data_IF_787333481654
#
_entry.id   IF_787333481654
#
_cell.length_a   1.000
_cell.length_b   1.000
_cell.length_c   1.000
_cell.angle_alpha   90.00
_cell.angle_beta   90.00
_cell.angle_gamma   90.00
#
_symmetry.space_group_name_H-M   'P 1'
#
loop_
_entity.id
_entity.type
_entity.pdbx_description
1 polymer ?
#
# COMPACT_ATOMS: atom_id res chain seq x y z
N UNK A 1 9.86 30.02 9.35
CA UNK A 1 10.69 28.51 9.53
C UNK A 1 9.89 27.50 9.25
N UNK A 2 10.24 26.52 8.14
CA UNK A 2 9.30 24.94 8.49
C UNK A 2 10.22 24.51 9.34
N UNK A 3 8.75 23.61 9.91
CA UNK A 3 9.77 22.87 11.44
C UNK A 3 8.58 21.75 11.21
N UNK A 4 7.85 21.55 10.11
CA UNK A 4 7.13 20.36 10.11
C UNK A 4 7.03 19.87 9.11
N UNK A 5 6.98 18.68 8.50
CA UNK A 5 6.70 18.53 7.22
C UNK A 5 5.99 16.80 6.83
N UNK A 6 5.13 17.40 6.06
CA UNK A 6 4.05 16.12 6.17
C UNK A 6 4.67 15.35 4.88
N UNK A 7 4.77 14.02 4.80
CA UNK A 7 5.10 13.19 3.70
C UNK A 7 4.02 12.09 3.56
N UNK A 8 3.46 11.93 1.94
CA UNK A 8 2.28 10.64 1.35
C UNK A 8 3.53 9.55 1.60
N UNK A 9 2.57 8.19 1.49
CA UNK A 9 3.95 6.88 0.96
C UNK A 9 3.81 6.45 0.07
N UNK A 10 2.88 6.24 -1.00
CA UNK A 10 3.23 5.36 -2.12
C UNK A 10 3.61 6.43 -3.13
N UNK A 11 4.64 5.95 -3.47
CA UNK A 11 5.52 6.78 -4.69
C UNK A 11 6.45 7.82 -4.25
N UNK A 12 6.11 7.84 -3.18
CA UNK A 12 7.18 8.89 -2.50
C UNK A 12 8.54 8.20 -1.75
N UNK A 13 8.13 7.17 -0.64
CA UNK A 13 9.28 6.09 -0.20
C UNK A 13 9.27 4.77 -0.99
N UNK A 14 7.84 4.31 -1.12
CA UNK A 14 7.93 2.91 -1.59
C UNK A 14 7.44 3.06 -3.25
N UNK A 15 7.94 2.27 -3.99
CA UNK A 15 7.84 2.10 -5.26
C UNK A 15 6.32 1.51 -5.60
N UNK A 16 5.50 1.90 -6.53
CA UNK A 16 4.39 1.32 -6.74
C UNK A 16 3.91 0.88 -8.21
N UNK A 17 4.00 -0.41 -8.62
CA UNK A 17 3.89 -1.19 -9.72
C UNK A 17 2.69 -1.45 -10.09
N UNK A 18 2.27 0.01 -10.47
CA UNK A 18 0.63 0.01 -11.23
C UNK A 18 0.48 -1.38 -12.04
N UNK A 19 1.09 -1.18 -13.42
CA UNK A 19 1.12 -1.88 -14.61
C UNK A 19 0.87 -3.14 -14.06
N UNK A 20 2.02 -3.77 -13.15
CA UNK A 20 2.14 -4.78 -12.88
C UNK A 20 0.93 -5.50 -12.01
N UNK A 21 0.18 -4.46 -11.25
CA UNK A 21 -0.64 -4.98 -10.72
C UNK A 21 -1.96 -4.90 -11.81
N UNK A 22 -1.88 -4.15 -12.88
CA UNK A 22 -3.17 -4.35 -14.03
C UNK A 22 -2.81 -5.75 -14.75
N UNK A 23 -1.65 -6.20 -15.05
CA UNK A 23 -1.48 -7.01 -15.81
C UNK A 23 -1.67 -8.42 -14.83
N UNK A 24 -1.97 -8.42 -13.76
CA UNK A 24 -1.94 -9.45 -12.35
C UNK A 24 -3.18 -9.80 -12.57
N UNK A 25 -4.61 -9.02 -12.61
CA UNK A 25 -5.63 -9.06 -12.61
C UNK A 25 -6.21 -9.52 -13.81
N UNK A 26 -5.35 -8.47 -15.17
CA UNK A 26 -5.86 -9.28 -16.22
C UNK A 26 -5.98 -10.67 -16.67
N UNK A 27 -5.01 -11.38 -16.09
CA UNK A 27 -4.58 -12.96 -16.40
C UNK A 27 -4.96 -13.88 -15.32
N UNK A 28 -5.93 -13.08 -14.26
CA UNK A 28 -7.36 -13.21 -13.46
C UNK A 28 -8.43 -13.37 -14.59
N UNK A 29 -8.80 -12.62 -15.39
CA UNK A 29 -9.97 -12.58 -16.49
C UNK A 29 -10.58 -10.86 -15.85
N UNK A 30 -9.72 -9.75 -15.03
CA UNK A 30 -10.30 -8.51 -15.20
C UNK A 30 -10.03 -7.69 -16.37
N UNK A 31 -10.67 -7.16 -16.69
CA UNK A 31 -9.92 -6.11 -17.91
C UNK A 31 -10.17 -5.25 -17.88
N UNK A 32 -9.30 -3.96 -17.71
CA UNK A 32 -9.71 -2.76 -17.07
C UNK A 32 -10.54 -2.09 -16.13
N UNK A 33 -10.52 -0.59 -15.53
CA UNK A 33 -10.88 -0.36 -14.51
C UNK A 33 -12.56 -0.83 -14.64
N UNK A 34 -12.84 -1.19 -13.05
CA UNK A 34 -14.13 -1.67 -12.60
C UNK A 34 -14.67 -0.15 -11.47
N UNK A 35 -15.47 0.46 -11.65
CA UNK A 35 -16.04 1.37 -10.68
C UNK A 35 -16.47 1.06 -9.49
N UNK A 36 -17.43 -0.56 -9.33
CA UNK A 36 -17.69 -1.61 -8.18
C UNK A 36 -16.25 -1.40 -7.19
N UNK A 37 -15.52 -1.97 -7.52
CA UNK A 37 -14.00 -2.42 -6.87
C UNK A 37 -13.39 -1.27 -6.56
N UNK A 38 -13.43 -0.13 -7.14
CA UNK A 38 -13.04 1.63 -6.80
C UNK A 38 -13.27 1.47 -6.12
N UNK A 39 -15.34 1.69 -5.37
CA UNK A 39 -15.86 2.02 -4.58
C UNK A 39 -15.41 1.10 -3.25
N UNK A 40 -15.53 -0.46 -3.54
CA UNK A 40 -15.21 -1.41 -2.81
C UNK A 40 -13.74 -0.62 -2.07
N UNK A 41 -12.42 -0.48 -3.09
CA UNK A 41 -11.50 -0.26 -1.98
C UNK A 41 -11.44 0.99 -1.37
N UNK A 42 -12.16 2.16 -2.10
CA UNK A 42 -12.41 3.08 -1.16
C UNK A 42 -13.18 2.78 0.83
N UNK A 43 -14.15 1.86 0.82
CA UNK A 43 -14.45 1.15 2.06
C UNK A 43 -13.51 0.78 2.58
N UNK A 44 -12.96 -0.73 1.99
CA UNK A 44 -12.00 -1.00 2.50
C UNK A 44 -10.49 -0.16 3.20
N UNK A 45 -10.27 0.51 2.75
CA UNK A 45 -8.91 1.66 3.03
C UNK A 45 -9.52 2.67 4.20
N UNK A 46 -10.83 2.99 4.35
CA UNK A 46 -11.53 3.56 5.55
C UNK A 46 -11.95 2.63 6.77
N UNK A 47 -11.69 1.32 6.33
CA UNK A 47 -11.83 0.03 7.42
C UNK A 47 -13.43 0.13 7.51
N UNK A 48 -14.25 0.15 6.52
CA UNK A 48 -15.81 0.22 6.50
C UNK A 48 -16.09 -0.66 6.21
N UNK A 49 -15.56 -2.06 5.19
CA UNK A 49 -15.42 -3.27 5.17
C UNK A 49 -14.33 -4.37 5.63
N UNK A 50 -14.51 -5.29 5.45
CA UNK A 50 -13.19 -6.44 6.20
C UNK A 50 -12.23 -6.69 4.94
N UNK A 51 -11.41 -7.37 4.89
CA UNK A 51 -10.32 -8.27 3.81
C UNK A 51 -10.82 -9.19 3.11
N UNK A 52 -11.68 -10.09 4.10
CA UNK A 52 -12.30 -10.96 3.36
C UNK A 52 -13.49 -10.34 2.35
N UNK A 53 -14.33 -9.24 3.16
CA UNK A 53 -15.10 -8.63 2.04
C UNK A 53 -15.29 -7.79 0.66
N UNK A 54 -13.44 -7.57 1.22
CA UNK A 54 -13.18 -6.80 -0.19
C UNK A 54 -12.42 -7.41 -1.07
N UNK A 55 -11.79 -8.90 -0.57
CA UNK A 55 -11.39 -9.66 -1.71
C UNK A 55 -12.58 -10.48 -2.34
N UNK A 56 -13.62 -10.73 -1.16
CA UNK A 56 -14.69 -11.55 -2.44
C UNK A 56 -15.66 -10.91 -3.26
N UNK A 57 -15.51 -9.16 -3.16
CA UNK A 57 -15.97 -8.85 -4.15
C UNK A 57 -15.56 -8.58 -5.77
N UNK A 58 -14.35 -9.27 -5.60
CA UNK A 58 -13.37 -10.05 -6.63
C UNK A 58 -14.68 -10.82 -7.38
N UNK A 59 -14.96 -11.91 -6.80
CA UNK A 59 -15.58 -12.89 -7.29
C UNK A 59 -16.34 -12.71 -8.33
N UNK A 60 -17.63 -11.60 -8.40
CA UNK A 60 -18.65 -11.46 -9.02
C UNK A 60 -18.11 -11.51 -10.46
N UNK A 61 -16.71 -10.80 -10.34
CA UNK A 61 -15.87 -10.58 -11.99
C UNK A 61 -15.41 -11.39 -12.54
N UNK A 62 -14.47 -12.09 -11.53
CA UNK A 62 -13.79 -13.09 -11.77
C UNK A 62 -13.91 -14.46 -10.90
N UNK A 63 -14.99 -14.76 -10.85
CA UNK A 63 -15.52 -16.63 -10.04
C UNK A 63 -14.47 -17.21 -9.93
N UNK A 64 -13.61 -17.68 -11.43
CA UNK A 64 -12.92 -18.29 -11.44
C UNK A 64 -11.43 -18.74 -10.35
N UNK A 65 -11.42 -17.50 -10.17
CA UNK A 65 -9.97 -16.99 -9.27
C UNK A 65 -10.31 -17.47 -7.51
N UNK A 66 -8.80 -17.53 -7.26
CA UNK A 66 -9.21 -18.20 -5.42
C UNK A 66 -9.09 -16.61 -4.64
N UNK A 67 -9.00 -17.18 -3.92
CA UNK A 67 -9.14 -15.40 -2.71
C UNK A 67 -7.81 -15.20 -2.87
N UNK A 68 -6.65 -16.74 -2.87
CA UNK A 68 -4.87 -16.45 -2.51
C UNK A 68 -4.54 -15.54 -3.86
N UNK A 69 -5.21 -16.39 -4.93
CA UNK A 69 -4.69 -15.35 -5.98
C UNK A 69 -4.72 -13.93 -6.44
N UNK A 70 -6.66 -13.76 -6.35
CA UNK A 70 -7.07 -12.32 -5.85
C UNK A 70 -6.04 -11.55 -4.91
N UNK A 71 -5.85 -11.86 -3.61
CA UNK A 71 -4.65 -11.43 -2.87
C UNK A 71 -3.66 -11.23 -3.33
N UNK A 72 -2.61 -11.79 -4.13
CA UNK A 72 -1.39 -11.70 -4.53
C UNK A 72 -1.06 -10.97 -5.96
N UNK A 73 -2.55 -11.09 -6.86
CA UNK A 73 -2.45 -9.90 -7.97
C UNK A 73 -2.53 -8.56 -7.13
N UNK A 74 -3.48 -8.30 -6.09
CA UNK A 74 -3.84 -7.13 -5.18
C UNK A 74 -2.11 -6.36 -4.97
N UNK A 75 -1.23 -7.61 -3.86
CA UNK A 75 0.03 -7.09 -3.47
C UNK A 75 0.62 -6.71 -5.01
N UNK A 76 0.96 -6.80 -5.76
CA UNK A 76 1.51 -6.61 -7.05
C UNK A 76 2.08 -5.74 -6.96
N UNK A 77 1.37 -4.67 -6.43
CA UNK A 77 1.28 -3.02 -7.10
C UNK A 77 2.67 -2.97 -5.55
N UNK A 78 2.85 -3.62 -4.74
CA UNK A 78 3.98 -2.97 -3.65
C UNK A 78 5.79 -3.69 -4.58
N UNK A 79 5.93 -2.49 -5.07
CA UNK A 79 7.39 -2.44 -5.94
C UNK A 79 8.40 -2.46 -4.03
N UNK A 80 9.37 -1.89 -5.02
CA UNK A 80 10.86 -1.91 -3.93
C UNK A 80 11.12 -0.51 -2.80
N UNK A 81 11.16 -0.28 -1.64
CA UNK A 81 11.83 0.36 -0.44
C UNK A 81 13.03 0.68 -1.09
N UNK A 82 13.83 1.52 -1.66
CA UNK A 82 15.09 2.29 -2.03
C UNK A 82 15.63 2.36 -0.36
N UNK A 83 16.88 1.89 -0.17
CA UNK A 83 17.37 1.91 1.39
C UNK A 83 17.67 4.01 1.20
N UNK A 84 18.14 4.36 0.35
CA UNK A 84 18.64 5.51 0.44
C UNK A 84 17.12 6.45 0.69
N UNK A 85 16.18 6.31 0.40
CA UNK A 85 14.90 7.05 1.02
C UNK A 85 14.69 7.39 2.76
N UNK A 86 15.51 5.91 3.13
CA UNK A 86 14.87 5.89 4.57
C UNK A 86 16.05 6.25 5.20
N UNK A 87 17.79 6.60 4.81
CA UNK A 87 18.68 7.46 5.06
C UNK A 87 18.07 8.81 5.26
N UNK A 88 17.84 9.37 3.95
CA UNK A 88 17.45 10.69 3.92
C UNK A 88 16.38 10.80 4.92
N UNK A 89 15.31 10.21 4.91
CA UNK A 89 13.74 10.52 5.60
C UNK A 89 14.85 10.41 7.21
N UNK A 90 15.91 9.53 8.17
CA UNK A 90 16.24 9.52 9.03
C UNK A 90 17.34 10.93 9.54
N UNK A 91 18.07 11.68 8.62
CA UNK A 91 18.66 12.84 8.17
C UNK A 91 17.62 13.87 8.34
N UNK A 92 16.33 13.89 7.60
CA UNK A 92 15.40 14.76 7.88
C UNK A 92 14.63 14.80 9.13
N UNK A 93 14.44 13.48 10.08
CA UNK A 93 14.29 13.62 11.47
C UNK A 93 14.76 14.34 12.68
N UNK A 94 16.33 14.24 12.11
CA UNK A 94 16.83 14.96 13.09
C UNK A 94 17.06 16.81 13.13
N UNK A 95 15.86 17.54 12.40
CA UNK A 95 16.21 18.99 11.85
C UNK A 95 13.80 19.45 11.76
N UNK A 96 13.44 18.49 11.79
CA UNK A 96 12.05 18.75 11.72
C UNK A 96 11.08 17.65 12.23
N UNK A 97 10.02 17.82 12.48
CA UNK A 97 8.73 16.84 12.95
C UNK A 97 8.32 16.26 11.87
N UNK A 98 8.36 15.51 11.64
CA UNK A 98 7.60 14.27 10.29
C UNK A 98 6.31 14.02 10.88
N UNK A 99 5.24 13.84 9.95
CA UNK A 99 4.53 12.42 9.97
C UNK A 99 3.60 12.46 8.45
N UNK A 100 3.33 11.25 8.56
CA UNK A 100 3.12 10.48 7.39
C UNK A 100 1.71 10.26 7.04
N UNK A 101 0.98 10.42 5.93
CA UNK A 101 -0.38 10.40 5.80
C UNK A 101 -0.09 9.02 4.96
N UNK A 102 -0.93 7.68 5.18
CA UNK A 102 -1.34 6.46 4.46
C UNK A 102 -2.36 6.70 3.83
N UNK A 103 -2.53 6.36 2.72
CA UNK A 103 -3.84 6.34 1.95
C UNK A 103 -4.02 4.80 1.01
N UNK A 104 -4.16 3.56 2.15
CA UNK A 104 -3.67 2.59 1.47
C UNK A 104 -4.75 1.53 3.05
N UNK A 105 -4.41 0.20 2.63
CA UNK A 105 -5.01 -0.61 3.19
C UNK A 105 -4.35 -1.59 3.83
N UNK A 106 -4.96 -3.06 5.22
CA UNK A 106 -3.95 -3.36 5.56
C UNK A 106 -3.18 -4.64 5.17
N UNK A 107 -3.77 -4.67 3.73
CA UNK A 107 -3.21 -5.73 3.13
C UNK A 107 -1.79 -5.22 2.48
N UNK A 108 -2.23 -4.38 1.77
CA UNK A 108 -0.68 -3.37 1.29
C UNK A 108 0.27 -3.36 2.51
N UNK A 109 -0.56 -2.66 4.01
CA UNK A 109 0.74 -2.49 4.66
C UNK A 109 0.94 -3.89 5.48
N UNK A 110 0.33 -5.15 5.56
CA UNK A 110 1.09 -6.31 5.62
C UNK A 110 2.28 -6.79 5.18
N UNK A 111 1.87 -6.53 3.41
CA UNK A 111 3.01 -6.92 2.56
C UNK A 111 3.88 -6.35 2.59
N UNK A 112 4.07 -4.46 2.66
CA UNK A 112 4.97 -3.71 2.80
C UNK A 112 5.69 -4.46 3.91
N UNK A 113 5.32 -4.69 5.04
CA UNK A 113 6.10 -4.81 6.30
C UNK A 113 6.82 -6.30 6.05
N UNK A 114 6.01 -7.12 5.61
CA UNK A 114 6.74 -8.45 5.48
C UNK A 114 7.88 -8.37 4.33
N UNK A 115 7.75 -7.56 3.23
CA UNK A 115 9.08 -7.42 2.32
C UNK A 115 10.01 -6.86 2.60
N UNK A 116 10.07 -5.45 3.54
CA UNK A 116 11.22 -5.01 4.14
C UNK A 116 11.92 -5.48 5.58
N UNK A 117 10.66 -6.30 6.04
CA UNK A 117 10.97 -6.70 7.27
C UNK A 117 11.19 -6.13 8.55
N UNK A 118 10.98 -6.36 10.06
CA UNK A 118 10.81 -5.11 10.97
C UNK A 118 11.70 -4.86 11.30
N UNK A 119 13.35 -5.06 11.02
CA UNK A 119 13.74 -3.65 11.47
C UNK A 119 14.24 -2.60 10.47
N UNK A 120 14.04 -2.58 9.63
CA UNK A 120 13.69 -1.61 8.41
C UNK A 120 12.36 -0.63 8.85
N UNK A 121 10.88 -1.59 8.83
CA UNK A 121 9.99 -0.81 8.72
C UNK A 121 9.72 -0.31 9.97
N UNK A 122 10.36 -0.83 11.24
CA UNK A 122 10.22 0.08 12.75
C UNK A 122 11.27 1.59 12.42
N UNK A 123 12.37 0.95 11.92
CA UNK A 123 13.03 2.43 11.66
C UNK A 123 12.29 3.30 10.93
N UNK A 124 11.66 2.89 10.07
CA UNK A 124 11.02 3.97 9.02
C UNK A 124 10.36 4.99 9.55
N UNK A 125 8.96 3.77 10.43
CA UNK A 125 7.70 4.31 11.44
C UNK A 125 8.61 5.59 12.03
N UNK A 126 9.84 5.42 12.62
CA UNK A 126 10.17 5.82 14.31
C UNK A 126 10.97 7.18 13.61
N UNK A 127 10.80 7.47 12.56
CA UNK A 127 11.35 8.96 11.49
C UNK A 127 9.93 9.89 12.10
N UNK A 128 8.47 9.52 12.16
CA UNK A 128 7.69 10.00 12.15
C UNK A 128 6.73 9.94 14.09
N UNK A 129 6.89 11.93 14.11
CA UNK A 129 5.90 11.69 14.90
C UNK A 129 4.57 11.10 15.22
N UNK A 130 4.01 10.98 14.04
CA UNK A 130 2.16 10.46 13.80
C UNK A 130 1.81 9.78 12.21
N UNK A 131 1.60 8.46 11.95
CA UNK A 131 1.67 8.25 11.22
C UNK A 131 0.00 8.23 11.19
N UNK A 132 -0.60 8.48 9.96
CA UNK A 132 -2.32 8.60 9.85
C UNK A 132 -2.55 7.66 8.84
#
# INVERSE_FOLDING_TARGET
MITTIIFDFGDIFLNLEKEAQIEAFKKLGLDGPNEELIAKNDLFEKGEISESDFLESFLKFIPNASIEEIKKAWNTIIGDFPLYRLEFLQMLSYKYKLFLLTNTDEIHIARFEKKVGISFFSDFYQCFEKVY
#
